data_IF_423300971996
#
_entry.id   IF_423300971996
#
_cell.length_a   1.000
_cell.length_b   1.000
_cell.length_c   1.000
_cell.angle_alpha   90.00
_cell.angle_beta   90.00
_cell.angle_gamma   90.00
#
_symmetry.space_group_name_H-M   'P 1'
#
loop_
_entity.id
_entity.type
_entity.pdbx_description
1 polymer ?
#
# COMPACT_ATOMS: atom_id res chain seq x y z
N UNK A 1 2.93 13.10 -8.81
CA UNK A 1 3.66 13.86 -7.94
C UNK A 1 3.20 13.59 -6.18
N UNK A 2 3.86 13.40 -4.68
CA UNK A 2 3.39 13.16 -3.68
C UNK A 2 4.47 14.69 -3.31
N UNK A 3 3.80 15.77 -2.33
CA UNK A 3 4.40 16.51 -1.72
C UNK A 3 3.80 16.55 -0.26
N UNK A 4 4.32 16.94 0.54
CA UNK A 4 3.80 17.28 2.36
C UNK A 4 4.51 16.01 3.19
N UNK A 5 3.76 16.17 4.59
CA UNK A 5 4.62 15.25 5.42
C UNK A 5 4.19 13.67 5.33
N UNK A 6 3.85 13.18 4.15
CA UNK A 6 3.21 12.01 3.82
C UNK A 6 4.34 11.71 2.84
N UNK A 7 5.45 12.61 2.42
CA UNK A 7 6.97 12.22 2.22
C UNK A 7 7.69 11.40 2.89
N UNK A 8 7.61 11.99 4.28
CA UNK A 8 8.64 11.40 5.21
C UNK A 8 8.58 9.80 5.31
N UNK A 9 7.38 9.45 5.70
CA UNK A 9 7.36 8.34 5.26
C UNK A 9 8.35 7.18 4.30
N UNK A 10 7.45 7.33 3.20
CA UNK A 10 7.89 7.10 1.64
C UNK A 10 9.43 7.17 1.66
N UNK A 11 10.18 8.37 2.04
CA UNK A 11 12.08 8.24 2.13
C UNK A 11 11.98 7.28 3.39
N UNK A 12 11.36 7.53 4.38
CA UNK A 12 12.15 6.21 5.89
C UNK A 12 11.84 4.73 5.23
N UNK A 13 10.76 4.73 4.34
CA UNK A 13 11.00 2.98 3.52
C UNK A 13 12.09 2.98 2.67
N UNK A 14 12.37 3.67 2.16
CA UNK A 14 13.11 3.87 0.56
C UNK A 14 14.65 3.55 1.67
N UNK A 15 15.07 4.35 2.57
CA UNK A 15 16.09 4.55 3.39
C UNK A 15 16.55 3.37 4.33
N UNK A 16 15.68 2.41 4.48
CA UNK A 16 15.53 1.02 5.19
C UNK A 16 15.75 -0.03 4.26
N UNK A 17 15.15 -0.01 3.37
CA UNK A 17 15.92 -0.64 1.76
C UNK A 17 16.78 -0.47 1.44
N UNK A 18 17.31 0.76 1.74
CA UNK A 18 18.77 1.48 0.88
C UNK A 18 19.95 0.68 2.00
N UNK A 19 19.70 1.02 2.95
CA UNK A 19 20.66 0.63 4.37
C UNK A 19 20.67 -0.53 4.51
N UNK A 20 19.74 -1.98 4.05
CA UNK A 20 19.93 -3.38 4.28
C UNK A 20 21.30 -3.38 3.73
N UNK A 21 21.95 -2.90 2.32
CA UNK A 21 23.17 -4.02 1.91
C UNK A 21 24.56 -2.58 2.10
N UNK A 22 23.93 -1.63 3.12
CA UNK A 22 25.35 -0.76 2.66
C UNK A 22 26.27 -0.64 4.02
N UNK A 23 27.50 -1.04 4.03
CA UNK A 23 28.19 -0.49 5.07
C UNK A 23 28.04 0.19 5.87
N UNK A 24 27.84 1.59 4.88
CA UNK A 24 27.41 3.55 5.60
C UNK A 24 25.78 3.52 5.45
N UNK A 25 25.44 3.39 7.21
CA UNK A 25 23.74 3.40 7.60
C UNK A 25 23.57 5.30 7.21
N UNK A 26 23.39 5.47 6.55
CA UNK A 26 22.33 6.97 5.98
C UNK A 26 21.38 7.14 7.30
N UNK A 27 21.94 8.24 7.62
CA UNK A 27 20.67 8.59 9.03
C UNK A 27 19.59 9.38 8.18
N UNK A 28 18.10 8.57 8.76
CA UNK A 28 16.59 8.97 8.15
C UNK A 28 16.44 10.62 8.84
N UNK A 29 16.97 10.46 9.71
CA UNK A 29 16.51 12.03 10.50
C UNK A 29 16.69 13.28 9.52
N UNK A 30 18.15 13.74 8.19
CA UNK A 30 18.17 14.63 8.19
C UNK A 30 17.26 14.84 7.10
N UNK A 31 17.02 13.31 6.33
CA UNK A 31 16.20 13.52 4.77
C UNK A 31 14.44 14.05 5.50
N UNK A 32 14.21 13.10 6.46
CA UNK A 32 12.93 13.18 6.85
C UNK A 32 12.55 14.64 7.62
N UNK A 33 13.45 15.33 7.72
CA UNK A 33 13.40 17.07 8.54
C UNK A 33 13.28 17.53 7.10
N UNK A 34 14.00 17.42 6.16
CA UNK A 34 13.87 18.04 4.74
C UNK A 34 12.46 18.03 4.19
N UNK A 35 11.93 16.99 4.44
CA UNK A 35 10.43 16.65 3.80
C UNK A 35 9.47 17.10 4.39
N UNK A 36 9.67 18.36 5.91
CA UNK A 36 8.52 18.89 5.91
C UNK A 36 8.44 20.23 6.38
N UNK A 37 9.29 20.90 5.26
CA UNK A 37 9.58 22.02 4.86
C UNK A 37 8.72 22.27 4.09
N UNK A 38 7.88 21.25 3.41
CA UNK A 38 7.04 21.55 2.08
C UNK A 38 5.52 21.15 2.96
N UNK A 39 5.06 21.84 3.96
CA UNK A 39 3.70 21.90 4.39
C UNK A 39 2.57 22.38 3.03
N UNK A 40 1.65 21.55 2.70
CA UNK A 40 0.66 21.66 1.94
C UNK A 40 -0.49 21.16 2.77
N UNK A 41 -1.43 22.32 2.44
CA UNK A 41 -2.79 22.17 2.89
C UNK A 41 -3.97 20.97 2.07
N UNK A 42 -4.18 20.22 3.08
CA UNK A 42 -4.86 19.10 2.11
C UNK A 42 -6.20 18.18 2.63
N UNK A 43 -7.00 17.83 2.36
CA UNK A 43 -7.93 17.64 3.27
C UNK A 43 -8.31 15.47 3.65
N UNK A 44 -6.97 15.29 2.96
CA UNK A 44 -7.06 13.49 2.64
C UNK A 44 -5.53 13.11 3.44
N UNK A 45 -5.38 11.79 3.88
CA UNK A 45 -4.52 10.96 4.06
C UNK A 45 -3.65 10.19 3.51
N UNK A 46 -2.39 10.25 3.49
CA UNK A 46 -1.77 9.19 2.65
C UNK A 46 -0.58 8.36 3.64
N UNK A 47 -1.16 7.55 3.96
CA UNK A 47 -0.59 6.34 4.73
C UNK A 47 0.43 5.70 3.87
N UNK A 48 2.11 5.83 3.83
CA UNK A 48 2.96 4.74 3.13
C UNK A 48 3.22 3.01 4.04
N UNK A 49 2.93 2.63 3.59
CA UNK A 49 3.13 0.90 4.18
C UNK A 49 3.65 0.01 3.04
N UNK A 50 4.77 -0.49 3.41
CA UNK A 50 5.40 -2.15 2.61
C UNK A 50 5.01 -3.08 3.36
N UNK A 51 4.97 -4.21 2.97
CA UNK A 51 5.68 -5.39 2.88
C UNK A 51 6.72 -6.27 2.65
N UNK A 52 7.13 -6.95 3.80
CA UNK A 52 8.64 -8.10 3.51
C UNK A 52 8.46 -9.40 3.68
N UNK A 53 8.98 -10.04 3.27
CA UNK A 53 8.67 -11.79 3.27
C UNK A 53 9.39 -12.25 4.56
N UNK A 54 10.26 -11.28 5.63
CA UNK A 54 10.94 -11.51 6.77
C UNK A 54 10.39 -11.13 7.27
N UNK A 55 8.79 -10.69 7.67
CA UNK A 55 7.72 -10.67 9.28
C UNK A 55 6.83 -11.35 8.54
N UNK A 56 6.27 -11.88 9.66
CA UNK A 56 4.98 -12.45 9.52
C UNK A 56 3.65 -11.67 9.48
N UNK A 57 3.86 -10.40 9.34
CA UNK A 57 3.15 -9.10 9.37
C UNK A 57 2.31 -8.74 7.80
N UNK A 58 1.73 -9.60 7.39
CA UNK A 58 1.29 -9.12 6.04
C UNK A 58 0.09 -7.78 6.33
N UNK A 59 0.91 -6.62 6.15
CA UNK A 59 0.17 -5.63 6.50
C UNK A 59 -0.87 -5.36 4.79
N UNK A 60 -0.04 -5.33 3.77
CA UNK A 60 -0.24 -5.50 2.66
C UNK A 60 -1.65 -6.10 2.15
N UNK A 61 -1.92 -7.43 2.90
CA UNK A 61 -3.20 -8.55 2.34
C UNK A 61 -4.08 -7.67 3.48
N UNK A 62 -3.92 -7.42 4.87
CA UNK A 62 -4.80 -6.90 5.79
C UNK A 62 -5.72 -5.44 5.10
N UNK A 63 -4.54 -4.73 4.73
CA UNK A 63 -5.30 -3.47 3.95
C UNK A 63 -6.20 -3.76 3.00
N UNK A 64 -6.17 -4.71 2.14
CA UNK A 64 -6.64 -5.21 0.73
C UNK A 64 -8.26 -5.81 1.77
N UNK A 65 -8.13 -6.20 2.58
CA UNK A 65 -9.03 -7.30 3.35
C UNK A 65 -9.72 -6.33 3.93
N UNK A 66 -9.31 -5.71 4.76
CA UNK A 66 -10.18 -4.43 5.39
C UNK A 66 -10.90 -3.39 4.74
N UNK A 67 -9.92 -3.11 2.86
CA UNK A 67 -11.00 -2.03 2.32
C UNK A 67 -11.96 -3.25 1.66
N UNK A 68 -11.95 -4.49 1.25
CA UNK A 68 -13.18 -4.96 0.52
C UNK A 68 -14.22 -5.06 1.64
N UNK A 69 -14.28 -5.36 2.82
CA UNK A 69 -15.19 -5.65 4.40
C UNK A 69 -15.83 -4.18 4.02
N UNK A 70 -15.30 -3.17 3.60
CA UNK A 70 -15.67 -1.74 4.35
C UNK A 70 -16.26 -1.23 3.09
N UNK A 71 -15.91 -1.88 2.13
CA UNK A 71 -16.89 -1.34 0.94
C UNK A 71 -18.04 -1.33 0.87
N UNK A 72 -18.76 -0.17 0.40
CA UNK A 72 -20.32 -0.47 0.14
C UNK A 72 -21.00 -0.24 -1.50
N UNK A 73 -20.56 0.69 -1.88
CA UNK A 73 -21.05 0.51 -3.63
C UNK A 73 -19.82 -0.34 -4.64
N UNK A 74 -18.80 0.10 -4.23
CA UNK A 74 -17.54 -0.72 -5.31
C UNK A 74 -16.35 -0.88 -4.78
N UNK A 75 -15.83 -1.72 -5.41
CA UNK A 75 -13.94 -2.05 -5.33
C UNK A 75 -13.69 -2.16 -6.66
N UNK A 76 -12.85 -1.82 -7.30
CA UNK A 76 -12.38 -1.51 -8.19
C UNK A 76 -10.47 -2.03 -8.21
N UNK A 77 -10.19 -3.27 -8.61
CA UNK A 77 -8.55 -3.91 -8.26
C UNK A 77 -8.07 -3.36 -9.67
N UNK A 78 -7.08 -2.86 -9.64
CA UNK A 78 -6.33 -3.46 -11.04
C UNK A 78 -5.08 -3.37 -10.51
N UNK A 79 -4.43 -4.68 -11.00
CA UNK A 79 -3.33 -5.62 -10.56
C UNK A 79 -2.39 -5.96 -12.14
N UNK A 80 -1.14 -6.04 -12.07
CA UNK A 80 -0.84 -6.79 -13.53
C UNK A 80 -0.46 -8.37 -12.61
N UNK A 81 -0.77 -8.47 -11.61
CA UNK A 81 -0.47 -10.13 -11.45
C UNK A 81 -1.50 -10.65 -9.80
N UNK A 82 -2.61 -11.24 -10.30
CA UNK A 82 -3.38 -11.61 -9.59
C UNK A 82 -3.18 -12.85 -9.28
N UNK A 83 -2.46 -12.79 -7.60
CA UNK A 83 -2.18 -14.08 -7.14
C UNK A 83 -2.85 -13.48 -5.78
N UNK A 84 -3.58 -13.88 -5.22
CA UNK A 84 -4.60 -14.19 -4.37
C UNK A 84 -4.30 -15.48 -3.57
N UNK A 85 -4.97 -15.83 -2.22
CA UNK A 85 -5.03 -17.17 -1.76
C UNK A 85 -7.16 -17.04 -1.34
N UNK A 86 -7.10 -17.93 -1.03
CA UNK A 86 -8.87 -18.06 -0.38
C UNK A 86 -9.41 -17.58 0.74
N UNK A 87 -8.22 -16.42 1.59
CA UNK A 87 -9.05 -15.68 2.52
C UNK A 87 -9.23 -14.24 1.52
N UNK A 88 -8.70 -14.03 1.15
CA UNK A 88 -8.63 -12.58 -0.47
C UNK A 88 -10.18 -13.13 -1.31
N UNK A 89 -9.84 -14.37 -1.52
CA UNK A 89 -10.50 -14.57 -2.31
C UNK A 89 -12.13 -14.85 -1.98
N UNK A 90 -12.38 -15.12 -0.75
CA UNK A 90 -13.85 -15.35 0.33
C UNK A 90 -13.96 -14.33 0.59
N UNK A 91 -13.08 -13.14 0.76
CA UNK A 91 -13.44 -11.13 1.06
C UNK A 91 -14.03 -10.72 0.00
N UNK A 92 -13.90 -11.11 -1.46
CA UNK A 92 -14.01 -10.27 -3.00
C UNK A 92 -15.56 -11.16 -2.87
N UNK A 93 -15.63 -12.47 -3.07
CA UNK A 93 -17.03 -12.96 -3.07
C UNK A 93 -17.50 -12.64 -1.90
N UNK A 94 -17.54 -12.25 -0.84
CA UNK A 94 -18.34 -12.17 -0.02
C UNK A 94 -18.95 -10.46 -0.21
N UNK A 95 -17.83 -9.87 -0.35
CA UNK A 95 -18.49 -8.36 -1.15
C UNK A 95 -19.54 -8.26 -2.33
N UNK A 96 -19.21 -8.95 -3.16
CA UNK A 96 -20.03 -8.85 -4.60
C UNK A 96 -21.34 -9.38 -4.06
N UNK A 97 -21.56 -10.51 -2.44
CA UNK A 97 -22.75 -11.18 -2.48
C UNK A 97 -23.57 -10.07 -1.54
N UNK A 98 -22.88 -9.00 -0.62
CA UNK A 98 -23.40 -8.18 -0.35
C UNK A 98 -23.97 -6.73 -1.14
N UNK A 99 -23.78 -7.23 -2.63
CA UNK A 99 -24.32 -6.17 -3.26
C UNK A 99 -23.27 -5.04 -4.14
N UNK A 100 -22.38 -5.29 -3.01
CA UNK A 100 -20.95 -4.40 -3.68
C UNK A 100 -20.55 -4.51 -5.43
N UNK A 101 -20.44 -3.24 -5.82
CA UNK A 101 -19.81 -4.01 -7.58
C UNK A 101 -18.15 -3.66 -7.10
N UNK A 102 -17.90 -5.30 -7.78
CA UNK A 102 -16.58 -5.63 -7.47
C UNK A 102 -16.21 -5.74 -9.22
N UNK A 103 -15.29 -5.21 -9.47
CA UNK A 103 -14.29 -5.30 -10.60
C UNK A 103 -12.97 -5.60 -10.79
N UNK A 104 -12.27 -5.95 -11.55
CA UNK A 104 -10.74 -6.93 -11.44
C UNK A 104 -9.97 -6.18 -12.71
N UNK A 105 -9.57 -5.23 -13.09
CA UNK A 105 -8.82 -5.15 -14.24
C UNK A 105 -7.19 -5.68 -14.08
N UNK A 106 -6.71 -6.27 -15.34
CA UNK A 106 -5.74 -7.38 -15.31
C UNK A 106 -5.25 -7.66 -16.49
N UNK A 107 -4.10 -7.50 -17.41
CA UNK A 107 -3.45 -7.71 -18.06
C UNK A 107 -4.08 -9.34 -19.24
N UNK A 108 -4.48 -8.90 -20.49
CA UNK A 108 -5.15 -10.03 -20.96
C UNK A 108 -3.89 -11.33 -21.30
N UNK A 109 -2.94 -10.60 -21.48
CA UNK A 109 -1.56 -11.64 -22.05
C UNK A 109 -0.87 -12.38 -20.83
N UNK A 110 -1.15 -13.31 -20.22
CA UNK A 110 -0.16 -13.59 -19.43
C UNK A 110 1.21 -13.76 -19.61
N UNK A 111 1.84 -13.54 -18.67
CA UNK A 111 3.45 -13.84 -18.62
C UNK A 111 3.59 -15.25 -18.53
#
# INVERSE_FOLDING_TARGET
MLRGEAVAGFTAMFLEMWNVNDEHIEDCGEYIQASKKYSVSTDGFVIPFGDTPLDEVYIGKRAYINNLNNASEYTYIMTPYLVIDDEMYECMKYAAQRGVDVKIIMPHIPD
#
